data_IF_332193338441
#
_entry.id   IF_332193338441
#
_cell.length_a   1.000
_cell.length_b   1.000
_cell.length_c   1.000
_cell.angle_alpha   90.00
_cell.angle_beta   90.00
_cell.angle_gamma   90.00
#
_symmetry.space_group_name_H-M   'P 1'
#
loop_
_entity.id
_entity.type
_entity.pdbx_description
1 polymer ?
#
# COMPACT_ATOMS: atom_id res chain seq x y z
N UNK A 1 -14.96 12.97 -15.13
CA UNK A 1 -13.45 13.89 -15.62
C UNK A 1 -13.80 14.08 -17.64
N UNK A 2 -13.63 15.42 -17.95
CA UNK A 2 -13.65 15.61 -19.41
C UNK A 2 -12.96 14.67 -19.83
N UNK A 3 -13.36 13.70 -20.84
CA UNK A 3 -12.34 13.28 -21.71
C UNK A 3 -11.75 13.81 -22.84
N UNK A 4 -11.66 15.01 -22.97
CA UNK A 4 -10.89 16.06 -23.53
C UNK A 4 -9.31 15.95 -23.66
N UNK A 5 -8.91 15.52 -24.87
CA UNK A 5 -7.50 15.57 -25.03
C UNK A 5 -6.61 16.87 -24.69
N UNK A 6 -5.97 16.84 -24.18
CA UNK A 6 -4.69 18.16 -23.46
C UNK A 6 -3.23 17.64 -23.98
N UNK A 7 -2.70 18.52 -24.43
CA UNK A 7 -1.15 18.84 -25.22
C UNK A 7 -0.33 19.21 -23.72
N UNK A 8 0.30 18.64 -23.45
CA UNK A 8 1.70 19.07 -22.68
C UNK A 8 2.90 19.23 -23.63
N UNK A 9 3.82 20.29 -22.63
CA UNK A 9 5.08 20.87 -23.44
C UNK A 9 6.20 19.66 -22.58
N UNK A 10 7.04 19.58 -23.53
CA UNK A 10 7.91 18.57 -23.01
C UNK A 10 9.12 19.71 -21.96
N UNK A 11 9.82 19.36 -21.02
CA UNK A 11 10.20 20.01 -20.22
C UNK A 11 11.38 20.63 -20.36
N UNK A 12 11.79 21.69 -20.73
CA UNK A 12 12.44 23.26 -21.06
C UNK A 12 12.84 23.06 -22.32
N UNK A 13 11.60 22.74 -22.97
CA UNK A 13 11.35 23.28 -24.52
C UNK A 13 10.88 24.45 -24.84
N UNK A 14 11.74 24.96 -25.48
CA UNK A 14 11.95 26.84 -25.93
C UNK A 14 10.77 27.01 -26.26
N UNK A 15 9.78 26.75 -27.42
CA UNK A 15 8.53 26.97 -27.39
C UNK A 15 6.93 26.80 -26.62
N UNK A 16 6.17 27.78 -26.49
CA UNK A 16 5.01 27.61 -26.22
C UNK A 16 3.88 27.01 -26.84
N UNK A 17 3.17 26.03 -26.35
CA UNK A 17 1.68 25.56 -27.10
C UNK A 17 0.72 25.34 -26.40
N UNK A 18 -0.47 25.24 -27.21
CA UNK A 18 -1.62 25.85 -26.58
C UNK A 18 -1.86 24.37 -26.34
N UNK A 19 -2.98 24.56 -24.80
CA UNK A 19 -3.35 23.09 -24.50
C UNK A 19 -4.37 22.03 -24.77
N UNK A 20 -5.32 22.75 -25.96
CA UNK A 20 -6.07 22.58 -26.57
C UNK A 20 -5.71 21.28 -27.84
N UNK A 21 -5.09 22.27 -28.75
CA UNK A 21 -5.15 22.18 -29.91
C UNK A 21 -3.24 21.70 -30.22
N UNK A 22 -2.49 21.73 -29.49
CA UNK A 22 -1.16 21.80 -29.47
C UNK A 22 -0.42 23.27 -30.38
N UNK A 23 -0.93 23.79 -31.29
CA UNK A 23 -0.34 23.95 -31.68
C UNK A 23 0.89 25.79 -30.72
N UNK A 24 1.66 26.46 -31.63
CA UNK A 24 2.70 27.11 -30.88
C UNK A 24 2.07 28.31 -30.88
N UNK A 25 2.28 28.87 -29.48
CA UNK A 25 1.63 30.23 -29.06
C UNK A 25 3.03 31.15 -29.27
N UNK A 26 2.32 32.31 -30.49
CA UNK A 26 2.89 33.58 -30.39
C UNK A 26 3.51 34.26 -29.24
N UNK A 27 4.04 35.04 -29.36
CA UNK A 27 4.50 36.43 -28.09
C UNK A 27 3.46 36.97 -27.71
N UNK A 28 2.67 37.83 -28.52
CA UNK A 28 1.44 38.19 -28.61
C UNK A 28 -0.14 37.60 -28.08
N UNK A 29 -0.20 36.07 -28.52
CA UNK A 29 -1.19 35.04 -28.17
C UNK A 29 -1.46 34.99 -26.43
N UNK A 30 -0.18 35.49 -26.07
CA UNK A 30 -0.54 34.98 -24.21
C UNK A 30 -1.28 36.22 -23.41
N UNK A 31 -2.07 36.72 -24.22
CA UNK A 31 -2.78 37.30 -23.56
C UNK A 31 -4.59 37.03 -23.04
N UNK A 32 -4.35 36.55 -21.69
CA UNK A 32 -5.73 37.16 -20.29
C UNK A 32 -6.14 36.28 -19.71
N UNK A 33 -5.58 34.70 -20.14
CA UNK A 33 -5.72 33.82 -18.84
C UNK A 33 -4.65 32.68 -19.20
N UNK A 34 -4.34 32.39 -18.36
CA UNK A 34 -2.86 31.21 -18.35
C UNK A 34 -3.07 30.13 -18.49
N UNK A 35 -4.50 30.19 -18.42
CA UNK A 35 -5.37 28.59 -18.20
C UNK A 35 -4.98 27.65 -19.91
N UNK A 36 -4.64 28.60 -21.15
CA UNK A 36 -4.39 27.63 -22.31
C UNK A 36 -3.43 27.31 -22.78
N UNK A 37 -1.78 27.26 -21.49
CA UNK A 37 -0.79 27.07 -22.15
C UNK A 37 -0.68 25.49 -21.56
N UNK A 38 -0.12 25.01 -22.47
CA UNK A 38 0.44 23.82 -22.21
C UNK A 38 1.45 23.23 -21.43
N UNK A 39 1.21 22.70 -19.90
CA UNK A 39 1.86 22.77 -19.10
C UNK A 39 2.59 21.35 -19.27
N UNK A 40 4.37 21.44 -18.20
CA UNK A 40 5.31 20.89 -18.79
C UNK A 40 5.08 19.73 -17.31
N UNK A 41 3.77 20.01 -16.48
CA UNK A 41 3.98 19.04 -15.18
C UNK A 41 2.62 18.22 -15.51
N UNK A 42 2.76 17.07 -15.47
CA UNK A 42 1.93 15.55 -15.07
C UNK A 42 1.19 16.05 -13.66
N UNK A 43 0.20 16.04 -13.52
CA UNK A 43 -0.53 15.84 -12.04
C UNK A 43 -1.63 15.06 -11.85
N UNK A 44 -1.04 13.96 -11.01
CA UNK A 44 -1.79 12.63 -11.12
C UNK A 44 -2.49 13.11 -9.47
N UNK A 45 -3.95 13.09 -9.29
CA UNK A 45 -4.43 13.25 -8.29
C UNK A 45 -5.77 12.39 -7.75
N UNK A 46 -5.81 12.42 -6.17
CA UNK A 46 -6.64 11.32 -5.79
C UNK A 46 -8.42 12.32 -6.00
N UNK A 47 -9.07 11.16 -6.31
CA UNK A 47 -10.40 12.10 -6.46
C UNK A 47 -10.94 12.74 -5.07
N UNK A 48 -11.31 13.95 -5.01
CA UNK A 48 -12.32 14.92 -4.44
C UNK A 48 -13.05 15.84 -4.80
N UNK A 49 -14.37 15.80 -3.88
CA UNK A 49 -14.90 16.66 -4.19
C UNK A 49 -15.08 18.31 -4.04
N UNK A 50 -13.81 18.38 -2.91
CA UNK A 50 -13.72 19.74 -2.13
C UNK A 50 -12.64 20.89 -3.15
N UNK A 51 -12.04 20.22 -4.22
CA UNK A 51 -11.15 21.05 -4.89
C UNK A 51 -11.28 20.89 -6.61
N UNK A 52 -11.34 21.38 -7.32
CA UNK A 52 -10.97 20.71 -8.65
C UNK A 52 -9.80 20.88 -8.90
N UNK A 53 -8.61 21.42 -7.53
CA UNK A 53 -7.20 21.40 -8.33
C UNK A 53 -6.76 20.35 -7.63
N UNK A 54 -6.99 19.97 -6.32
CA UNK A 54 -5.82 19.32 -5.24
C UNK A 54 -7.29 18.04 -4.95
N UNK A 55 -6.25 16.80 -5.24
CA UNK A 55 -6.97 15.57 -4.76
C UNK A 55 -6.99 15.73 -2.61
N UNK A 56 -7.80 14.70 -2.55
CA UNK A 56 -7.96 14.08 -0.80
C UNK A 56 -7.02 13.55 -0.04
N UNK A 57 -6.42 13.62 0.56
CA UNK A 57 -5.27 12.50 0.96
C UNK A 57 -6.38 11.74 2.00
N UNK A 58 -5.82 10.38 2.05
CA UNK A 58 -6.50 9.73 2.67
C UNK A 58 -6.51 9.29 4.22
N UNK A 59 -5.49 10.31 4.65
CA UNK A 59 -5.52 9.96 5.96
C UNK A 59 -6.71 11.05 6.66
N UNK A 60 -6.94 11.99 6.17
CA UNK A 60 -8.07 13.45 6.63
C UNK A 60 -8.62 12.33 7.39
N UNK A 61 -9.85 11.14 6.94
CA UNK A 61 -10.82 10.30 7.84
C UNK A 61 -10.64 10.09 9.22
N UNK A 62 -8.89 9.79 9.50
CA UNK A 62 -8.67 9.06 10.74
C UNK A 62 -8.06 10.14 10.97
N UNK A 63 -7.40 11.56 11.08
CA UNK A 63 -6.95 12.72 11.47
C UNK A 63 -7.33 12.69 13.34
N UNK A 64 -8.69 12.26 13.94
CA UNK A 64 -8.90 12.01 15.12
C UNK A 64 -8.31 11.16 16.24
N UNK A 65 -8.10 9.84 15.15
CA UNK A 65 -7.32 8.56 15.66
C UNK A 65 -6.05 8.91 15.37
N UNK A 66 -4.94 9.38 14.41
CA UNK A 66 -3.68 9.96 14.88
C UNK A 66 -3.10 10.73 15.83
N UNK A 67 -4.17 11.26 15.95
CA UNK A 67 -3.97 12.58 17.36
C UNK A 67 -4.38 11.83 18.65
N UNK A 68 -4.93 11.40 18.17
CA UNK A 68 -5.80 10.48 19.42
C UNK A 68 -4.50 9.26 20.52
N UNK A 69 -3.53 8.64 19.16
CA UNK A 69 -3.06 7.43 19.06
C UNK A 69 -1.76 8.62 20.07
N UNK A 70 -1.36 9.76 19.68
CA UNK A 70 -0.48 10.02 19.83
C UNK A 70 -0.52 10.70 21.54
N UNK A 71 -1.77 11.21 21.60
CA UNK A 71 -1.36 11.77 22.89
C UNK A 71 -2.13 10.52 24.01
N UNK A 72 -2.33 9.64 23.63
CA UNK A 72 -2.28 8.25 24.67
C UNK A 72 -0.48 7.55 24.49
N UNK A 73 0.66 8.29 23.68
CA UNK A 73 1.36 7.86 23.79
C UNK A 73 2.23 8.78 25.16
N UNK A 74 1.70 10.47 24.78
CA UNK A 74 2.63 10.97 25.16
C UNK A 74 2.22 11.01 26.96
N UNK A 75 1.01 10.59 26.79
CA UNK A 75 0.49 10.23 28.29
C UNK A 75 1.11 9.06 29.25
N UNK A 76 1.43 7.95 28.27
CA UNK A 76 1.93 6.97 28.81
C UNK A 76 3.62 7.37 29.38
N UNK A 77 4.16 8.04 28.13
CA UNK A 77 5.42 8.27 28.75
C UNK A 77 5.67 9.39 29.73
N UNK A 78 4.51 10.40 30.13
CA UNK A 78 4.60 11.18 30.99
C UNK A 78 4.21 10.28 32.13
N UNK A 79 3.26 9.46 32.60
CA UNK A 79 3.43 8.53 33.48
C UNK A 79 4.21 7.93 33.75
N UNK A 80 5.11 7.06 32.67
CA UNK A 80 6.30 6.04 33.25
C UNK A 80 7.77 7.21 33.41
N UNK A 81 7.88 8.81 33.25
CA UNK A 81 8.30 9.96 33.70
C UNK A 81 8.12 10.46 34.95
N UNK A 82 7.02 10.09 35.56
CA UNK A 82 7.10 10.77 36.80
C UNK A 82 6.06 12.46 36.68
N UNK A 83 5.79 12.72 35.08
CA UNK A 83 5.37 13.96 34.83
C UNK A 83 4.05 13.87 35.53
N UNK A 84 3.47 13.26 36.51
CA UNK A 84 2.00 12.90 36.50
C UNK A 84 1.46 14.10 38.20
N UNK A 85 0.36 13.73 38.29
CA UNK A 85 0.18 14.53 39.96
C UNK A 85 0.68 13.55 40.67
N UNK A 86 1.34 13.90 41.95
CA UNK A 86 1.86 12.95 43.41
C UNK A 86 1.14 11.92 43.51
N UNK A 87 1.12 10.77 43.22
CA UNK A 87 0.57 9.94 43.71
C UNK A 87 -0.18 9.64 45.06
N UNK A 88 -0.14 10.69 46.00
CA UNK A 88 -0.19 10.79 47.52
C UNK A 88 0.31 11.98 47.86
N UNK A 89 -0.56 12.64 48.78
CA UNK A 89 -0.27 13.98 50.03
C UNK A 89 -0.20 12.98 51.17
N UNK A 90 1.04 13.82 51.98
CA UNK A 90 1.15 13.54 53.57
C UNK A 90 0.73 14.65 54.56
N UNK A 91 -0.48 14.32 54.97
CA UNK A 91 -1.12 15.72 55.97
C UNK A 91 -0.40 15.19 57.37
N UNK A 92 -0.36 16.47 57.76
CA UNK A 92 0.40 16.59 59.29
C UNK A 92 -0.69 17.07 60.29
N UNK A 93 -1.59 16.40 61.12
CA UNK A 93 -3.03 16.61 61.85
C UNK A 93 -2.05 17.00 63.29
N UNK A 94 -2.18 17.84 63.93
CA UNK A 94 -2.07 18.44 65.15
C UNK A 94 -0.69 19.42 65.74
N UNK A 95 -0.18 20.16 64.60
CA UNK A 95 1.21 20.69 64.93
C UNK A 95 0.53 22.02 63.99
N UNK A 96 1.18 23.00 65.24
CA UNK A 96 0.56 24.54 64.48
C UNK A 96 1.69 25.18 63.34
N UNK A 97 2.86 24.69 64.14
CA UNK A 97 4.13 25.41 63.15
C UNK A 97 5.43 23.86 63.16
N UNK A 98 5.75 23.46 61.55
CA UNK A 98 6.32 22.59 61.73
C UNK A 98 8.01 23.47 61.90
N UNK A 99 8.47 22.85 62.70
CA UNK A 99 10.58 23.37 62.20
C UNK A 99 10.89 23.75 61.05
N UNK A 100 11.66 24.47 60.79
CA UNK A 100 12.36 25.08 59.53
C UNK A 100 13.11 24.04 59.02
N UNK A 101 14.00 23.23 59.82
CA UNK A 101 14.81 22.08 59.92
C UNK A 101 14.40 20.81 59.16
N UNK A 102 13.42 20.48 59.83
CA UNK A 102 12.04 19.33 59.29
C UNK A 102 11.68 19.40 58.21
N UNK A 103 11.15 20.41 58.18
CA UNK A 103 10.34 20.89 56.98
C UNK A 103 11.55 20.86 55.72
N UNK A 104 13.12 21.26 55.70
CA UNK A 104 14.02 21.41 55.16
C UNK A 104 14.30 19.50 54.72
N UNK A 105 14.29 18.56 55.81
CA UNK A 105 14.71 17.81 55.37
C UNK A 105 13.84 16.80 54.69
N UNK A 106 12.62 17.02 54.83
CA UNK A 106 11.64 16.71 54.08
C UNK A 106 11.51 17.14 52.66
N UNK A 107 11.47 18.34 52.66
CA UNK A 107 11.62 18.71 51.36
C UNK A 107 12.52 18.06 50.13
N UNK A 108 14.35 18.01 51.31
CA UNK A 108 15.27 17.31 50.14
C UNK A 108 15.21 15.83 50.15
N UNK A 109 14.57 14.88 50.90
CA UNK A 109 14.15 13.51 50.89
C UNK A 109 12.60 13.27 49.88
N UNK A 110 11.78 13.91 49.83
CA UNK A 110 11.35 13.98 48.86
C UNK A 110 11.74 14.28 47.39
N UNK A 111 12.56 15.48 47.31
CA UNK A 111 13.13 16.04 46.02
C UNK A 111 14.15 14.96 45.69
N UNK A 112 14.78 14.21 46.47
CA UNK A 112 16.01 13.44 46.27
C UNK A 112 15.52 11.77 45.97
N UNK A 113 14.43 11.15 46.50
CA UNK A 113 13.94 10.02 46.21
C UNK A 113 12.55 9.86 45.41
N UNK A 114 12.05 10.69 45.16
CA UNK A 114 10.66 11.24 44.59
C UNK A 114 11.10 11.00 42.50
N UNK A 115 12.26 11.75 42.69
CA UNK A 115 13.21 11.96 41.29
C UNK A 115 13.68 10.76 40.84
N UNK A 116 12.36 9.66 39.79
CA UNK A 116 13.08 8.70 39.02
C UNK A 116 12.62 7.26 39.84
N UNK A 117 12.73 7.01 40.90
CA UNK A 117 11.91 5.61 41.24
C UNK A 117 10.08 5.80 41.84
N UNK A 118 9.78 4.88 40.51
CA UNK A 118 8.26 4.86 40.93
C UNK A 118 7.72 4.02 42.31
N UNK A 119 6.82 4.87 43.05
CA UNK A 119 6.40 3.54 44.16
C UNK A 119 7.04 4.09 45.70
N UNK A 120 7.79 4.95 45.63
CA UNK A 120 8.03 4.94 47.15
C UNK A 120 7.06 5.38 48.44
N UNK A 121 7.30 5.21 49.46
CA UNK A 121 6.25 5.39 50.30
C UNK A 121 7.18 6.52 51.47
N UNK A 122 7.12 7.23 51.75
CA UNK A 122 7.66 8.62 52.26
C UNK A 122 7.12 7.89 53.94
N UNK A 123 7.88 7.65 54.89
CA UNK A 123 7.60 7.18 56.41
C UNK A 123 8.21 8.54 57.21
N UNK A 124 7.72 9.35 57.72
CA UNK A 124 8.12 10.34 57.93
C UNK A 124 7.54 10.41 59.41
N UNK A 125 9.04 10.19 60.60
CA UNK A 125 8.35 10.37 62.03
C UNK A 125 7.57 11.73 62.25
N UNK A 126 6.89 11.42 63.09
CA UNK A 126 5.86 12.06 63.97
C UNK A 126 6.18 12.75 64.56
N UNK A 127 6.11 13.86 65.24
CA UNK A 127 6.49 14.07 66.80
C UNK A 127 5.32 13.65 67.58
N UNK A 128 5.36 13.43 69.13
CA UNK A 128 4.76 12.85 69.57
C UNK A 128 3.41 13.67 69.54
N UNK A 129 2.10 13.17 69.56
CA UNK A 129 1.08 13.60 69.71
C UNK A 129 0.19 13.98 68.24
N UNK A 130 1.14 14.39 67.18
CA UNK A 130 0.80 14.03 66.02
C UNK A 130 0.17 13.16 65.55
N UNK A 131 -1.11 13.43 63.95
CA UNK A 131 -1.73 12.18 63.61
C UNK A 131 -0.98 12.28 62.15
N UNK A 132 -0.16 11.55 61.38
CA UNK A 132 -0.25 11.49 59.76
C UNK A 132 -1.52 10.80 59.24
N UNK A 133 -1.82 11.57 58.33
CA UNK A 133 -2.71 10.95 57.18
C UNK A 133 -2.72 10.89 56.09
N UNK A 134 -1.89 9.62 55.29
CA UNK A 134 -1.42 9.08 54.04
C UNK A 134 -2.99 9.37 53.43
N UNK A 135 -3.14 10.18 51.85
CA UNK A 135 -4.01 10.10 51.36
C UNK A 135 -4.09 9.96 49.50
N UNK A 136 -4.05 8.92 49.27
CA UNK A 136 -3.91 7.91 47.82
C UNK A 136 -4.77 9.62 47.25
N UNK A 137 -3.93 10.16 45.62
CA UNK A 137 -5.06 11.09 45.21
C UNK A 137 -4.71 10.18 43.43
N UNK A 138 -4.10 9.22 43.06
CA UNK A 138 -4.21 9.23 41.98
C UNK A 138 -5.18 7.93 41.85
N UNK A 139 -6.33 8.10 41.39
CA UNK A 139 -7.16 7.09 40.64
C UNK A 139 -6.11 5.69 40.12
N UNK A 140 -6.74 4.11 40.40
CA UNK A 140 -5.96 2.91 40.06
C UNK A 140 -6.17 2.86 38.54
N UNK A 141 -5.37 3.92 38.01
CA UNK A 141 -5.33 3.48 36.28
C UNK A 141 -4.39 2.48 36.34
N UNK A 142 -4.91 1.32 36.00
CA UNK A 142 -4.39 0.04 35.45
C UNK A 142 -3.45 0.31 34.41
N UNK A 143 -2.19 -0.24 34.65
CA UNK A 143 -1.44 0.31 33.47
C UNK A 143 -1.95 -0.82 31.88
N UNK A 144 -1.75 -0.04 30.99
CA UNK A 144 -2.51 -0.72 29.60
C UNK A 144 -4.13 -0.20 29.46
N UNK A 145 -4.54 0.46 30.33
CA UNK A 145 -5.79 1.19 30.31
C UNK A 145 -6.29 1.86 28.59
N UNK A 146 -5.54 2.51 28.01
CA UNK A 146 -5.58 2.72 26.64
C UNK A 146 -5.12 1.97 25.59
N UNK A 147 -4.96 0.33 26.15
CA UNK A 147 -4.41 -0.47 24.53
C UNK A 147 -5.28 -0.76 23.85
N UNK A 148 -6.64 -0.66 24.20
CA UNK A 148 -8.12 -1.33 23.33
C UNK A 148 -8.09 0.27 22.59
N UNK A 149 -7.84 1.03 23.36
CA UNK A 149 -7.62 2.55 22.35
C UNK A 149 -6.87 2.64 21.49
N UNK A 150 -5.52 2.47 21.58
CA UNK A 150 -4.29 2.22 20.56
C UNK A 150 -4.64 1.42 19.22
N UNK A 151 -5.28 0.10 19.97
CA UNK A 151 -5.96 -0.91 18.69
C UNK A 151 -7.10 -0.52 17.85
N UNK A 152 -7.76 0.48 18.56
CA UNK A 152 -9.03 0.85 17.83
C UNK A 152 -8.50 1.66 16.70
N UNK A 153 -7.55 2.42 17.35
CA UNK A 153 -6.89 3.42 16.34
C UNK A 153 -6.01 3.26 15.04
N UNK A 154 -5.23 2.37 15.52
CA UNK A 154 -4.42 1.66 14.48
C UNK A 154 -4.99 1.00 13.36
N UNK A 155 -6.87 0.50 13.84
CA UNK A 155 -7.27 -0.04 12.77
C UNK A 155 -8.47 0.92 12.02
N UNK A 156 -8.39 2.04 12.86
CA UNK A 156 -9.10 2.88 11.87
C UNK A 156 -8.31 3.73 10.57
N UNK A 157 -7.08 3.98 11.39
CA UNK A 157 -5.93 4.36 10.80
C UNK A 157 -5.70 3.40 9.32
N UNK A 158 -5.55 2.05 9.40
CA UNK A 158 -5.65 0.85 8.41
C UNK A 158 -6.81 1.26 7.72
N UNK A 159 -8.16 0.98 8.02
CA UNK A 159 -9.33 1.82 7.41
C UNK A 159 -9.37 2.90 6.51
N UNK A 160 -8.53 3.81 6.95
CA UNK A 160 -8.74 5.27 5.92
C UNK A 160 -7.56 4.69 4.86
N UNK A 161 -6.59 4.03 5.22
CA UNK A 161 -5.48 3.85 4.09
C UNK A 161 -5.80 2.79 2.79
N UNK A 162 -7.03 1.78 3.75
CA UNK A 162 -7.56 0.85 2.96
C UNK A 162 -6.31 -0.43 3.09
N UNK A 163 -5.73 -0.14 3.67
CA UNK A 163 -4.35 -1.12 4.11
C UNK A 163 -4.78 -2.51 5.35
N UNK A 164 -4.71 -3.77 4.64
CA UNK A 164 -4.97 -4.48 5.59
C UNK A 164 -4.17 -4.55 6.69
N UNK A 165 -4.57 -4.53 8.08
CA UNK A 165 -3.21 -4.94 9.68
C UNK A 165 -2.07 -5.65 9.56
N UNK A 166 -2.25 -6.83 8.72
CA UNK A 166 -1.00 -7.83 8.75
C UNK A 166 0.28 -7.20 7.92
N UNK A 167 -0.50 -6.34 7.29
CA UNK A 167 0.76 -5.81 6.10
C UNK A 167 1.55 -4.64 6.98
N UNK A 168 0.76 -4.20 8.00
CA UNK A 168 1.77 -3.34 8.62
C UNK A 168 2.45 -4.15 9.47
N UNK A 169 2.63 -5.36 10.00
CA UNK A 169 2.90 -6.03 10.89
C UNK A 169 1.72 -6.44 12.26
N UNK A 170 0.80 -5.55 12.07
CA UNK A 170 -0.04 -5.40 13.34
C UNK A 170 -1.16 -7.15 12.95
N UNK A 171 -0.69 -7.95 13.97
CA UNK A 171 -1.48 -9.13 13.66
C UNK A 171 -2.61 -9.04 15.20
N UNK A 172 -3.37 -9.10 14.49
CA UNK A 172 -5.14 -9.44 14.97
C UNK A 172 -5.02 -10.70 15.58
N UNK A 173 -5.01 -10.75 16.60
CA UNK A 173 -5.35 -11.94 17.72
C UNK A 173 -6.73 -12.43 17.89
N UNK A 174 -6.58 -13.18 16.95
CA UNK A 174 -8.14 -14.07 17.52
C UNK A 174 -8.32 -15.50 16.22
N UNK A 175 -8.81 -16.38 16.76
CA UNK A 175 -9.21 -17.97 16.18
C UNK A 175 -9.07 -17.95 14.52
N UNK A 176 -9.66 -17.21 14.19
CA UNK A 176 -9.93 -17.46 12.89
C UNK A 176 -8.70 -16.27 11.50
N UNK A 177 -7.38 -16.27 12.21
CA UNK A 177 -7.27 -15.12 11.14
C UNK A 177 -5.83 -15.43 10.07
N UNK A 178 -6.16 -16.95 10.27
CA UNK A 178 -4.97 -17.68 9.38
C UNK A 178 -5.28 -18.03 8.05
N UNK A 179 -6.66 -18.62 7.78
CA UNK A 179 -7.39 -18.17 6.80
C UNK A 179 -7.31 -17.36 6.04
N UNK A 180 -7.95 -16.11 6.67
CA UNK A 180 -8.82 -14.76 6.30
C UNK A 180 -7.27 -14.08 5.63
N UNK A 181 -5.76 -14.58 5.90
CA UNK A 181 -4.31 -13.83 5.25
C UNK A 181 -3.94 -13.53 3.54
N UNK A 182 -4.77 -15.11 3.13
CA UNK A 182 -4.48 -14.81 1.80
C UNK A 182 -5.75 -14.54 1.20
N UNK A 183 -6.79 -14.50 1.48
CA UNK A 183 -8.31 -14.59 1.07
C UNK A 183 -7.75 -12.58 0.96
N UNK A 184 -7.36 -12.00 2.36
CA UNK A 184 -7.31 -10.40 2.18
C UNK A 184 -6.10 -10.28 1.23
N UNK A 185 -5.28 -10.54 1.36
CA UNK A 185 -4.45 -10.19 0.43
C UNK A 185 -4.75 -10.63 -1.40
N UNK A 186 -5.71 -10.72 -1.51
CA UNK A 186 -5.81 -11.31 -2.99
C UNK A 186 -7.44 -10.03 -3.06
N UNK A 187 -7.97 -9.57 -1.74
CA UNK A 187 -8.83 -8.89 -2.21
C UNK A 187 -8.37 -7.60 -1.75
N UNK A 188 -7.51 -7.43 -1.06
CA UNK A 188 -6.59 -5.51 -0.88
C UNK A 188 -6.14 -5.44 -2.57
N UNK A 189 -5.36 -6.94 -3.08
CA UNK A 189 -5.07 -6.81 -4.15
C UNK A 189 -5.85 -6.02 -5.71
N UNK A 190 -7.00 -6.58 -5.62
CA UNK A 190 -8.07 -6.81 -6.69
C UNK A 190 -8.79 -5.19 -6.17
N UNK A 191 -9.45 -4.80 -5.08
CA UNK A 191 -9.89 -4.15 -4.71
C UNK A 191 -9.11 -2.61 -4.94
N UNK A 192 -7.76 -2.50 -4.62
CA UNK A 192 -7.28 -1.14 -3.85
C UNK A 192 -6.02 -1.17 -4.66
N UNK A 193 -5.01 -2.07 -5.12
CA UNK A 193 -3.59 -2.22 -6.01
C UNK A 193 -4.45 -2.18 -7.41
N UNK A 194 -4.71 -3.14 -8.10
CA UNK A 194 -4.91 -3.09 -9.44
C UNK A 194 -6.00 -1.58 -9.91
N UNK A 195 -7.34 -1.45 -9.16
CA UNK A 195 -7.42 -0.29 -9.78
C UNK A 195 -6.70 0.93 -9.67
N UNK A 196 -5.72 0.91 -8.31
CA UNK A 196 -5.00 2.19 -8.73
C UNK A 196 -3.92 2.40 -9.61
N UNK A 197 -3.24 0.73 -9.90
CA UNK A 197 -2.46 1.04 -11.08
C UNK A 197 -3.27 1.30 -11.84
N UNK A 198 -4.52 0.59 -12.79
CA UNK A 198 -4.87 0.84 -14.03
C UNK A 198 -4.79 2.69 -14.02
N UNK A 199 -5.62 3.38 -12.96
CA UNK A 199 -5.61 4.76 -12.77
C UNK A 199 -4.47 5.27 -13.50
N UNK A 200 -3.27 4.74 -12.70
CA UNK A 200 -1.97 5.29 -12.95
C UNK A 200 -1.49 5.24 -14.63
N UNK A 201 -1.76 3.90 -15.07
CA UNK A 201 -1.58 3.48 -16.78
C UNK A 201 -2.33 4.10 -17.81
N UNK A 202 -3.91 4.47 -17.24
CA UNK A 202 -4.61 5.05 -18.27
C UNK A 202 -4.18 6.42 -17.95
N UNK A 203 -3.86 6.72 -17.23
CA UNK A 203 -3.36 8.39 -17.31
C UNK A 203 -2.00 8.58 -18.00
N UNK A 204 -0.74 7.66 -17.73
CA UNK A 204 0.50 7.76 -18.32
C UNK A 204 0.47 7.24 -19.80
N UNK A 205 -0.37 6.22 -20.30
CA UNK A 205 -0.72 5.61 -21.69
C UNK A 205 -2.10 7.35 -22.71
N UNK A 206 -2.43 7.85 -21.82
CA UNK A 206 -3.22 9.40 -22.61
C UNK A 206 -2.40 10.28 -22.90
N UNK A 207 -1.94 10.21 -21.58
CA UNK A 207 -0.76 11.69 -21.33
C UNK A 207 0.72 11.70 -21.95
N UNK A 208 1.60 10.39 -21.69
CA UNK A 208 2.78 10.49 -22.06
C UNK A 208 2.80 9.73 -23.45
N UNK A 209 2.36 8.13 -23.24
CA UNK A 209 2.99 7.11 -24.13
C UNK A 209 2.03 7.75 -25.73
N UNK A 210 0.65 8.14 -25.40
CA UNK A 210 -0.04 8.54 -26.97
C UNK A 210 0.81 9.00 -27.86
N UNK A 211 1.57 10.50 -27.91
CA UNK A 211 2.77 10.90 -28.57
C UNK A 211 3.74 10.05 -28.93
N UNK A 212 3.78 8.65 -28.03
CA UNK A 212 5.05 7.71 -28.90
C UNK A 212 4.26 7.26 -29.91
N UNK A 213 3.29 7.03 -29.14
CA UNK A 213 2.29 5.96 -30.83
C UNK A 213 2.73 6.22 -32.37
N UNK A 214 2.68 7.46 -32.61
CA UNK A 214 3.30 7.92 -33.73
C UNK A 214 4.55 8.06 -34.25
N UNK A 215 5.53 7.71 -33.13
CA UNK A 215 6.78 7.44 -33.19
C UNK A 215 7.62 5.93 -33.69
N UNK A 216 6.54 4.90 -32.53
CA UNK A 216 6.55 3.96 -32.46
C UNK A 216 5.81 2.90 -33.81
N UNK A 217 5.37 3.56 -34.80
CA UNK A 217 4.46 3.01 -35.94
C UNK A 217 2.78 2.67 -35.72
N UNK A 218 2.76 1.75 -36.37
CA UNK A 218 1.37 2.03 -36.72
C UNK A 218 0.96 0.69 -35.98
N UNK A 219 1.30 0.17 -34.69
CA UNK A 219 0.79 -0.92 -33.38
C UNK A 219 0.41 0.68 -32.49
N UNK A 220 -0.64 -0.14 -31.61
CA UNK A 220 -1.34 0.86 -30.55
C UNK A 220 -0.66 -0.32 -29.50
N UNK A 221 0.64 0.67 -28.89
CA UNK A 221 1.64 0.30 -27.57
C UNK A 221 1.05 1.13 -26.38
N UNK A 222 0.68 0.15 -25.39
CA UNK A 222 0.25 0.76 -24.00
C UNK A 222 1.28 0.27 -23.06
N UNK A 223 1.43 0.63 -22.21
CA UNK A 223 2.17 0.63 -20.37
C UNK A 223 1.34 0.49 -19.89
N UNK A 224 2.03 -0.96 -19.44
CA UNK A 224 0.86 -1.88 -18.50
C UNK A 224 1.51 -2.24 -17.17
N UNK A 225 1.45 -2.31 -16.05
CA UNK A 225 2.25 -2.42 -15.13
C UNK A 225 2.12 -3.77 -14.83
N UNK A 226 3.06 -4.48 -14.29
CA UNK A 226 2.83 -6.62 -13.57
C UNK A 226 2.08 -6.83 -12.85
N UNK A 227 1.22 -7.26 -13.25
CA UNK A 227 0.53 -8.19 -11.87
C UNK A 227 1.21 -8.19 -10.26
N UNK A 228 0.74 -7.71 -9.43
CA UNK A 228 1.65 -8.76 -8.42
C UNK A 228 1.53 -10.11 -8.21
N UNK A 229 2.58 -10.99 -8.29
CA UNK A 229 2.47 -12.03 -8.51
C UNK A 229 1.60 -12.67 -7.00
N UNK A 230 0.83 -13.27 -7.12
CA UNK A 230 0.43 -14.15 -5.86
C UNK A 230 -0.47 -15.25 -6.01
N UNK A 231 0.49 -16.04 -6.98
CA UNK A 231 -0.36 -17.76 -7.31
C UNK A 231 0.98 -18.52 -6.27
N UNK A 232 0.08 -19.27 -5.91
CA UNK A 232 0.22 -20.40 -4.88
C UNK A 232 0.88 -21.57 -5.98
N UNK A 233 1.95 -21.09 -6.42
CA UNK A 233 2.67 -22.36 -7.43
C UNK A 233 2.53 -24.02 -6.68
N UNK A 234 2.39 -24.48 -5.93
CA UNK A 234 1.85 -25.53 -4.80
C UNK A 234 0.53 -26.33 -5.33
N UNK A 235 -0.65 -25.04 -5.71
CA UNK A 235 -2.02 -25.40 -5.57
C UNK A 235 -2.20 -25.38 -6.76
N UNK A 236 -1.25 -24.68 -7.67
CA UNK A 236 -1.28 -24.83 -9.43
C UNK A 236 -0.89 -26.26 -9.93
N UNK A 237 0.29 -26.91 -9.21
CA UNK A 237 1.38 -27.97 -9.23
C UNK A 237 -0.21 -28.88 -9.04
N UNK A 238 -0.40 -29.18 -7.79
CA UNK A 238 -1.49 -29.83 -7.81
C UNK A 238 -2.93 -30.00 -8.02
N UNK A 239 -3.10 -29.25 -8.76
CA UNK A 239 -4.41 -28.61 -9.93
C UNK A 239 -4.06 -29.01 -11.01
N UNK A 240 -3.20 -28.62 -11.31
CA UNK A 240 -2.30 -29.05 -13.31
C UNK A 240 -2.22 -31.01 -13.02
N UNK A 241 -1.78 -31.58 -11.98
CA UNK A 241 -1.59 -33.09 -11.68
C UNK A 241 -2.49 -33.36 -11.48
N UNK A 242 -3.35 -32.99 -10.89
CA UNK A 242 -5.06 -33.76 -10.20
C UNK A 242 -5.78 -33.84 -11.72
N UNK A 243 -6.12 -32.71 -12.54
CA UNK A 243 -7.09 -32.39 -13.89
C UNK A 243 -5.91 -33.66 -14.77
N UNK A 244 -4.99 -33.48 -14.76
CA UNK A 244 -4.05 -34.39 -16.03
C UNK A 244 -4.36 -36.11 -15.66
N UNK A 245 -4.40 -36.37 -14.32
CA UNK A 245 -4.70 -37.82 -14.00
C UNK A 245 -6.21 -38.18 -13.78
N UNK A 246 -7.16 -37.20 -13.30
CA UNK A 246 -8.36 -37.70 -13.97
C UNK A 246 -8.73 -37.32 -15.54
N UNK A 247 -7.71 -37.15 -16.12
CA UNK A 247 -8.31 -36.78 -17.67
C UNK A 247 -9.04 -36.25 -18.18
N UNK A 248 -9.13 -34.82 -17.34
CA UNK A 248 -9.54 -33.72 -17.41
C UNK A 248 -8.80 -32.68 -18.86
N UNK A 249 -7.79 -32.65 -18.20
CA UNK A 249 -6.67 -31.65 -19.01
C UNK A 249 -5.59 -32.57 -19.72
N UNK A 250 -5.06 -32.13 -20.64
CA UNK A 250 -3.90 -32.80 -21.58
C UNK A 250 -2.58 -32.49 -20.84
N UNK A 251 -1.84 -32.98 -21.33
CA UNK A 251 -0.57 -32.71 -20.53
C UNK A 251 0.29 -31.18 -21.12
N UNK A 252 0.45 -31.04 -22.13
CA UNK A 252 0.30 -29.21 -22.59
C UNK A 252 -1.15 -28.47 -21.90
N UNK A 253 -1.89 -28.89 -21.85
CA UNK A 253 -2.91 -27.77 -21.06
C UNK A 253 -2.62 -27.95 -19.47
N UNK A 254 -2.34 -28.61 -18.73
CA UNK A 254 -1.65 -28.78 -17.48
C UNK A 254 -0.28 -28.26 -17.15
N UNK A 255 0.69 -28.20 -18.67
CA UNK A 255 1.94 -27.60 -18.77
C UNK A 255 1.71 -26.27 -18.79
N UNK A 256 0.47 -25.12 -19.15
CA UNK A 256 0.11 -23.95 -19.87
C UNK A 256 -0.24 -23.74 -18.20
N UNK A 257 -1.34 -24.27 -17.33
CA UNK A 257 -1.57 -23.99 -16.13
C UNK A 257 -0.48 -23.19 -15.17
N UNK A 258 0.44 -24.27 -15.35
CA UNK A 258 2.03 -24.41 -14.59
C UNK A 258 2.79 -23.16 -14.63
N UNK A 259 2.69 -22.65 -16.26
CA UNK A 259 3.67 -21.86 -17.23
C UNK A 259 4.80 -22.35 -17.45
N UNK A 260 4.95 -23.66 -17.86
CA UNK A 260 5.93 -24.14 -18.13
C UNK A 260 5.73 -24.18 -20.04
N UNK A 261 6.27 -24.55 -21.11
CA UNK A 261 6.35 -24.64 -21.84
C UNK A 261 6.09 -25.96 -22.60
N UNK A 262 5.20 -25.67 -23.56
CA UNK A 262 4.74 -27.12 -24.15
C UNK A 262 5.46 -28.05 -24.72
N UNK A 263 5.66 -29.39 -24.59
CA UNK A 263 5.87 -30.27 -25.22
C UNK A 263 5.39 -31.27 -26.49
N UNK A 264 6.46 -31.58 -27.65
CA UNK A 264 5.88 -32.32 -28.13
C UNK A 264 5.29 -33.60 -28.31
N UNK A 265 4.21 -33.69 -28.73
CA UNK A 265 3.39 -35.26 -28.04
C UNK A 265 2.54 -34.83 -27.15
N UNK A 266 2.49 -33.83 -26.33
CA UNK A 266 2.22 -33.24 -25.16
C UNK A 266 0.51 -32.94 -25.19
N UNK A 267 0.07 -33.53 -25.91
CA UNK A 267 -1.78 -33.08 -26.06
C UNK A 267 -2.40 -34.63 -25.90
N UNK A 268 -1.65 -35.38 -25.45
CA UNK A 268 -2.33 -36.89 -24.68
C UNK A 268 -2.86 -36.37 -23.53
N UNK A 269 -3.74 -37.46 -22.90
CA UNK A 269 -4.41 -37.76 -21.49
C UNK A 269 -3.73 -38.50 -20.92
N UNK A 270 -3.93 -38.70 -19.52
CA UNK A 270 -3.24 -39.53 -19.50
C UNK A 270 -3.99 -41.15 -18.98
N UNK A 271 -2.81 -42.21 -19.55
CA UNK A 271 -2.91 -43.85 -19.80
C UNK A 271 -2.93 -44.67 -18.56
N UNK A 272 -2.67 -43.76 -17.76
CA UNK A 272 -2.86 -45.08 -16.48
C UNK A 272 -4.16 -44.79 -15.42
N UNK A 273 -4.72 -46.22 -15.12
CA UNK A 273 -5.98 -45.79 -14.61
C UNK A 273 -7.47 -46.69 -15.10
N UNK A 274 -8.11 -47.28 -14.40
CA UNK A 274 -8.86 -48.54 -14.64
C UNK A 274 -10.22 -47.58 -16.10
N UNK A 275 -10.53 -48.30 -16.67
CA UNK A 275 -11.22 -47.90 -17.88
C UNK A 275 -12.40 -47.32 -17.05
N UNK A 276 -12.88 -46.15 -17.83
CA UNK A 276 -14.09 -45.72 -17.65
C UNK A 276 -14.62 -45.34 -19.11
N UNK A 277 -15.55 -46.25 -19.30
CA UNK A 277 -16.00 -45.76 -20.81
C UNK A 277 -15.98 -44.73 -21.34
N UNK A 278 -15.54 -44.79 -22.72
CA UNK A 278 -15.35 -43.86 -23.80
C UNK A 278 -16.98 -43.34 -24.38
N UNK A 279 -17.02 -41.92 -24.01
CA UNK A 279 -17.89 -40.96 -24.53
C UNK A 279 -17.62 -40.67 -25.61
N UNK A 280 -18.19 -40.74 -26.64
CA UNK A 280 -17.78 -40.70 -28.35
C UNK A 280 -17.55 -39.05 -28.95
N UNK A 281 -16.95 -38.13 -28.99
CA UNK A 281 -16.52 -37.42 -29.37
C UNK A 281 -18.04 -36.62 -30.23
N UNK A 282 -18.75 -35.81 -29.89
CA UNK A 282 -19.65 -35.32 -31.24
C UNK A 282 -18.76 -34.34 -31.73
N UNK A 283 -18.72 -34.99 -33.20
CA UNK A 283 -18.03 -34.55 -34.58
C UNK A 283 -18.12 -33.14 -34.56
N UNK A 284 -17.19 -32.46 -34.61
CA UNK A 284 -17.34 -30.94 -34.74
C UNK A 284 -16.64 -30.60 -35.73
N UNK A 285 -17.49 -29.69 -37.40
CA UNK A 285 -16.82 -29.89 -38.28
C UNK A 285 -15.62 -29.45 -38.62
N UNK A 286 -14.99 -29.92 -39.53
CA UNK A 286 -13.40 -30.08 -39.99
C UNK A 286 -13.34 -28.25 -40.76
N UNK A 287 -13.11 -27.32 -39.84
CA UNK A 287 -12.44 -26.09 -40.37
C UNK A 287 -11.09 -26.33 -40.02
N UNK A 288 -10.28 -26.02 -41.22
CA UNK A 288 -8.81 -25.80 -41.04
C UNK A 288 -8.06 -25.13 -40.37
N UNK A 289 -7.62 -26.30 -39.56
CA UNK A 289 -6.82 -26.00 -38.28
C UNK A 289 -5.46 -25.32 -38.46
N UNK A 290 -4.93 -26.43 -39.64
CA UNK A 290 -3.60 -26.37 -40.32
C UNK A 290 -3.40 -24.84 -40.91
N UNK A 291 -4.21 -24.28 -41.49
CA UNK A 291 -3.67 -23.04 -42.21
C UNK A 291 -4.01 -21.97 -41.02
N UNK A 292 -4.58 -21.77 -39.97
CA UNK A 292 -4.74 -21.08 -38.98
C UNK A 292 -3.36 -21.06 -38.00
N UNK A 293 -2.66 -22.54 -37.98
CA UNK A 293 -1.40 -22.78 -37.32
C UNK A 293 -0.12 -21.96 -37.69
N UNK A 294 -0.53 -22.42 -39.48
CA UNK A 294 0.63 -21.56 -40.06
C UNK A 294 0.71 -19.76 -39.79
N UNK A 295 -0.38 -19.73 -39.49
CA UNK A 295 -0.68 -17.63 -39.96
C UNK A 295 -0.34 -17.32 -38.45
N UNK A 296 -1.02 -18.74 -37.72
CA UNK A 296 -0.14 -17.81 -36.05
C UNK A 296 1.80 -18.07 -35.86
N UNK A 297 2.09 -18.86 -36.35
CA UNK A 297 3.27 -18.97 -36.45
C UNK A 297 4.19 -17.86 -37.09
N UNK A 298 3.51 -18.00 -38.29
CA UNK A 298 4.16 -16.45 -39.42
C UNK A 298 3.78 -15.23 -38.73
N UNK A 299 2.68 -14.78 -37.78
CA UNK A 299 2.67 -13.89 -37.25
C UNK A 299 3.82 -13.69 -36.29
N UNK A 300 4.15 -14.70 -35.42
CA UNK A 300 4.67 -14.63 -33.83
C UNK A 300 6.44 -14.62 -34.28
N UNK A 301 6.83 -15.30 -35.44
CA UNK A 301 7.63 -14.85 -36.11
C UNK A 301 8.07 -13.22 -36.45
N UNK A 302 7.15 -12.84 -37.28
CA UNK A 302 7.29 -11.14 -37.98
C UNK A 302 7.26 -10.57 -36.26
N UNK A 303 6.35 -10.70 -35.22
CA UNK A 303 6.40 -10.15 -34.47
C UNK A 303 7.71 -10.30 -33.13
N UNK A 304 8.55 -11.21 -33.22
CA UNK A 304 9.86 -11.55 -32.80
C UNK A 304 10.66 -10.36 -33.01
N UNK A 305 10.62 -10.19 -34.42
CA UNK A 305 11.35 -9.19 -35.74
C UNK A 305 11.51 -8.08 -35.21
N UNK A 306 10.08 -7.60 -35.22
CA UNK A 306 9.55 -6.05 -35.23
C UNK A 306 10.01 -5.89 -33.42
N UNK A 307 10.06 -6.66 -32.49
CA UNK A 307 10.40 -6.64 -31.14
C UNK A 307 11.78 -6.23 -31.27
N UNK A 308 12.92 -6.75 -31.48
CA UNK A 308 14.37 -7.38 -31.76
C UNK A 308 14.55 -6.00 -32.19
N UNK A 309 13.75 -5.45 -33.93
CA UNK A 309 14.34 -3.96 -33.89
C UNK A 309 13.99 -2.74 -32.90
N UNK A 310 12.63 -2.63 -31.98
CA UNK A 310 12.32 -1.81 -31.28
C UNK A 310 13.00 -1.74 -30.25
N UNK A 311 13.75 -2.91 -29.39
CA UNK A 311 14.54 -2.92 -28.43
C UNK A 311 16.10 -2.45 -28.86
N UNK A 312 16.09 -2.73 -29.91
CA UNK A 312 17.49 -2.05 -30.47
C UNK A 312 17.61 -0.27 -30.65
N UNK A 313 16.36 -0.19 -31.28
CA UNK A 313 16.14 1.19 -31.67
C UNK A 313 16.16 2.30 -29.76
N UNK A 314 15.52 1.32 -28.83
CA UNK A 314 15.40 2.15 -27.38
C UNK A 314 16.62 1.99 -27.30
N UNK A 315 17.83 0.95 -27.22
CA UNK A 315 18.80 0.86 -26.74
C UNK A 315 19.61 1.89 -27.07
N UNK A 316 19.83 2.01 -28.41
CA UNK A 316 20.43 3.01 -29.34
C UNK A 316 19.85 4.50 -29.19
N UNK A 317 18.57 4.87 -28.71
CA UNK A 317 17.68 6.30 -28.60
C UNK A 317 17.96 6.17 -26.64
N UNK A 318 18.52 5.94 -25.95
CA UNK A 318 18.99 5.91 -24.59
C UNK A 318 20.64 5.56 -24.65
N UNK A 319 21.60 7.13 -25.33
CA UNK A 319 22.90 6.01 -25.02
C UNK A 319 22.80 6.34 -23.33
N UNK A 320 23.72 4.50 -23.51
CA UNK A 320 24.14 4.30 -21.83
C UNK A 320 25.28 5.43 -21.65
N UNK A 321 24.60 5.94 -20.68
CA UNK A 321 25.37 7.00 -19.26
C UNK A 321 26.91 6.33 -18.37
N UNK A 322 27.31 5.96 -18.96
CA UNK A 322 28.70 5.05 -18.88
C UNK A 322 29.69 6.18 -19.57
N UNK A 323 30.48 6.78 -19.10
CA UNK A 323 32.14 7.48 -19.30
C UNK A 323 31.98 9.35 -18.99
N UNK A 324 31.89 9.47 -18.02
CA UNK A 324 32.62 10.60 -17.63
C UNK A 324 32.03 11.64 -17.09
N UNK A 325 32.58 12.26 -15.62
CA UNK A 325 32.47 13.38 -14.69
C UNK A 325 31.14 13.02 -13.42
#
# INVERSE_FOLDING_TARGET
VSNKERWFKKFDYPDDFRLVDGQPLGVEDIAENGTEKAGEVIVIRKFGSRSSYYGIPNYVSSIGSIVGSQAVRDYNINFFTGKTIPDSILFLEGVDEIDPGTENELKEFFAAETKGEHHKLAVVPVPDGAKARLEKISPDVKEGSFRLYKQDSAMEICVAHRVPPYRIGWAMTGSLGQTTAKEMNEMYKRSIIEPGQEILEHRLNNQLFRVFAEILGGLDWHFKLNEIDTDDREADMLYAADGYEKRILTRNESRKVVGYEPVADGDTFFEGGPSVSTIEPIAKAADNEQENIIAINTFREKHEEIEKVMQKKVADFFPNREIGS
#
